data_IF_863771331779
#
_entry.id   IF_863771331779
#
_cell.length_a   1.000
_cell.length_b   1.000
_cell.length_c   1.000
_cell.angle_alpha   90.00
_cell.angle_beta   90.00
_cell.angle_gamma   90.00
#
_symmetry.space_group_name_H-M   'P 1'
#
loop_
_entity.id
_entity.type
_entity.pdbx_description
1 polymer ?
#
# COMPACT_ATOMS: atom_id res chain seq x y z
N UNK A 1 -21.74 -9.65 -1.43
CA UNK A 1 -22.73 -9.63 -1.92
C UNK A 1 -23.27 -11.47 -2.33
N UNK A 2 -24.24 -11.25 -2.97
CA UNK A 2 -24.93 -12.96 -2.72
C UNK A 2 -24.70 -12.91 -4.00
N UNK A 3 -24.16 -14.45 -4.37
CA UNK A 3 -23.82 -14.75 -6.06
C UNK A 3 -24.65 -15.84 -6.06
N UNK A 4 -25.52 -15.79 -7.68
CA UNK A 4 -26.04 -16.94 -8.45
C UNK A 4 -25.91 -17.67 -9.16
N UNK A 5 -25.63 -18.73 -9.07
CA UNK A 5 -25.23 -19.90 -10.27
C UNK A 5 -26.22 -20.65 -10.77
N UNK A 6 -26.06 -20.83 -12.19
CA UNK A 6 -26.51 -21.76 -12.99
C UNK A 6 -26.13 -23.29 -12.64
N UNK A 7 -26.20 -23.82 -12.26
CA UNK A 7 -25.27 -25.40 -12.15
C UNK A 7 -25.89 -26.28 -12.95
N UNK A 8 -24.94 -27.19 -13.86
CA UNK A 8 -25.65 -28.15 -14.34
C UNK A 8 -26.51 -28.92 -13.46
N UNK A 9 -27.42 -30.07 -14.63
CA UNK A 9 -28.25 -30.53 -14.15
C UNK A 9 -28.87 -31.78 -15.12
N UNK A 10 -29.57 -32.43 -14.34
CA UNK A 10 -29.79 -33.71 -15.13
C UNK A 10 -31.76 -33.89 -14.84
N UNK A 11 -32.40 -33.26 -15.93
CA UNK A 11 -33.65 -33.47 -15.76
C UNK A 11 -34.61 -34.60 -16.24
N UNK A 12 -35.53 -35.24 -15.66
CA UNK A 12 -36.71 -36.53 -15.45
C UNK A 12 -37.81 -35.77 -15.54
N UNK A 13 -38.56 -35.85 -16.57
CA UNK A 13 -40.22 -35.15 -15.98
C UNK A 13 -40.98 -36.43 -15.52
N UNK A 14 -41.81 -36.16 -15.08
CA UNK A 14 -43.05 -37.13 -14.62
C UNK A 14 -44.27 -36.39 -13.64
N UNK A 15 -45.20 -37.10 -13.75
CA UNK A 15 -46.38 -36.61 -12.73
C UNK A 15 -45.65 -36.04 -11.54
N UNK A 16 -46.51 -35.23 -10.41
CA UNK A 16 -46.59 -34.58 -9.54
C UNK A 16 -45.99 -35.70 -8.38
N UNK A 17 -44.60 -35.70 -7.59
CA UNK A 17 -44.19 -36.29 -6.81
C UNK A 17 -43.20 -37.48 -7.28
N UNK A 18 -43.15 -37.28 -8.29
CA UNK A 18 -42.28 -38.23 -8.80
C UNK A 18 -40.88 -37.61 -10.54
N UNK A 19 -41.32 -36.40 -10.82
CA UNK A 19 -40.49 -35.33 -11.82
C UNK A 19 -39.35 -35.29 -11.11
N UNK A 20 -37.97 -35.49 -11.30
CA UNK A 20 -37.10 -34.93 -10.53
C UNK A 20 -35.86 -34.09 -11.29
N UNK A 21 -35.16 -33.03 -10.45
CA UNK A 21 -33.77 -32.60 -10.93
C UNK A 21 -32.89 -33.22 -10.54
N UNK A 22 -31.70 -33.50 -10.98
CA UNK A 22 -30.58 -33.94 -10.06
C UNK A 22 -29.49 -32.25 -10.50
N UNK A 23 -29.05 -31.79 -9.67
CA UNK A 23 -28.21 -30.65 -9.55
C UNK A 23 -27.12 -30.95 -9.32
N UNK A 24 -26.22 -30.72 -10.29
CA UNK A 24 -24.57 -31.17 -9.69
C UNK A 24 -23.72 -29.66 -9.42
N UNK A 25 -23.85 -29.75 -7.56
CA UNK A 25 -23.06 -28.74 -6.99
C UNK A 25 -22.21 -28.98 -5.94
N UNK A 26 -21.26 -28.90 -5.75
CA UNK A 26 -20.59 -29.16 -4.23
C UNK A 26 -21.49 -28.96 -3.26
N UNK A 27 -21.51 -30.09 -2.41
CA UNK A 27 -22.32 -30.08 -1.21
C UNK A 27 -23.78 -29.17 -1.49
N UNK A 28 -24.83 -30.02 -2.39
CA UNK A 28 -26.19 -29.25 -2.49
C UNK A 28 -26.69 -29.07 -0.82
N UNK A 29 -27.38 -28.11 -0.86
CA UNK A 29 -28.91 -27.47 0.01
C UNK A 29 -29.69 -27.06 -0.45
N UNK A 30 -30.76 -27.68 -0.44
CA UNK A 30 -31.98 -27.01 -0.70
C UNK A 30 -32.31 -25.76 -0.59
N UNK A 31 -32.24 -24.77 0.75
CA UNK A 31 -32.09 -24.34 0.95
C UNK A 31 -31.97 -22.57 -0.21
N UNK A 32 -30.57 -23.13 -0.74
CA UNK A 32 -30.20 -22.55 -1.23
C UNK A 32 -30.73 -22.30 -2.74
N UNK A 33 -31.61 -23.40 -3.23
CA UNK A 33 -32.51 -23.45 -4.61
C UNK A 33 -33.37 -22.20 -4.70
N UNK A 34 -33.03 -21.38 -5.24
CA UNK A 34 -34.08 -20.37 -5.59
C UNK A 34 -35.56 -20.26 -6.51
N UNK A 35 -34.93 -21.14 -7.48
CA UNK A 35 -36.13 -20.96 -8.26
C UNK A 35 -35.61 -22.46 -9.68
N UNK A 36 -36.47 -22.85 -9.90
CA UNK A 36 -36.32 -23.63 -11.18
C UNK A 36 -37.59 -23.24 -12.66
N UNK A 37 -36.84 -22.76 -13.20
CA UNK A 37 -37.91 -22.21 -14.60
C UNK A 37 -37.33 -23.14 -15.95
N UNK A 38 -38.99 -23.96 -16.48
CA UNK A 38 -38.50 -24.63 -17.98
C UNK A 38 -38.48 -23.03 -18.67
N UNK A 39 -37.50 -23.01 -19.41
CA UNK A 39 -37.06 -21.85 -20.26
C UNK A 39 -37.87 -21.92 -21.85
N UNK A 40 -37.70 -23.47 -22.32
CA UNK A 40 -38.38 -23.98 -23.28
C UNK A 40 -39.82 -23.79 -23.36
N UNK A 41 -40.32 -23.81 -22.04
CA UNK A 41 -42.05 -23.54 -22.19
C UNK A 41 -42.55 -22.46 -21.40
N UNK A 42 -41.40 -21.58 -20.66
CA UNK A 42 -41.69 -20.75 -20.27
C UNK A 42 -42.73 -20.94 -19.07
N UNK A 43 -42.58 -21.79 -18.41
CA UNK A 43 -43.47 -22.26 -17.17
C UNK A 43 -42.40 -22.36 -15.90
N UNK A 44 -42.70 -21.76 -14.54
CA UNK A 44 -42.26 -22.33 -13.33
C UNK A 44 -42.61 -23.36 -12.91
N UNK A 45 -41.15 -24.18 -12.32
CA UNK A 45 -41.75 -25.52 -12.04
C UNK A 45 -41.41 -25.95 -10.62
N UNK A 46 -40.40 -25.46 -9.90
CA UNK A 46 -39.90 -25.11 -8.52
C UNK A 46 -39.81 -23.68 -8.08
N UNK A 47 -40.57 -23.33 -6.93
CA UNK A 47 -40.64 -22.39 -5.83
C UNK A 47 -40.94 -22.69 -4.51
N UNK A 48 -40.08 -22.34 -3.85
CA UNK A 48 -39.93 -22.77 -2.10
C UNK A 48 -41.46 -22.32 -1.61
N UNK A 49 -41.60 -21.40 -2.16
CA UNK A 49 -43.25 -20.45 -1.12
C UNK A 49 -44.39 -21.10 -2.12
N UNK A 50 -44.58 -22.07 -2.84
CA UNK A 50 -45.78 -22.14 -3.89
C UNK A 50 -46.39 -23.27 -3.80
N UNK A 51 -47.66 -23.89 -2.95
CA UNK A 51 -48.42 -24.48 -3.26
C UNK A 51 -48.35 -26.06 -3.96
N UNK A 52 -48.58 -25.49 -5.43
CA UNK A 52 -47.93 -26.18 -6.60
C UNK A 52 -46.79 -26.62 -7.00
N UNK A 53 -46.18 -25.46 -6.93
CA UNK A 53 -44.40 -25.65 -8.15
C UNK A 53 -43.53 -25.58 -6.96
N UNK A 54 -43.88 -26.30 -5.24
CA UNK A 54 -42.92 -26.72 -4.39
C UNK A 54 -41.94 -27.60 -4.47
N UNK A 55 -41.54 -28.00 -3.38
CA UNK A 55 -40.66 -29.17 -2.66
C UNK A 55 -41.62 -30.37 -2.84
N UNK A 56 -41.72 -32.02 -3.33
CA UNK A 56 -42.33 -32.56 -2.98
C UNK A 56 -41.35 -33.24 -1.73
N UNK A 57 -40.07 -33.64 -2.01
CA UNK A 57 -39.20 -34.17 -1.52
C UNK A 57 -37.83 -34.15 -2.18
N UNK A 58 -36.47 -34.26 -1.06
CA UNK A 58 -35.31 -33.84 -1.73
C UNK A 58 -34.26 -35.38 -0.93
N UNK A 59 -33.67 -35.85 -1.98
CA UNK A 59 -32.73 -37.21 -1.52
C UNK A 59 -31.57 -36.34 -1.89
N UNK A 60 -29.94 -35.83 -1.11
CA UNK A 60 -29.24 -35.93 -1.78
C UNK A 60 -29.18 -34.40 -2.42
N UNK A 61 -28.60 -34.72 -3.81
CA UNK A 61 -28.46 -33.54 -4.71
C UNK A 61 -30.01 -33.72 -5.68
N UNK A 62 -30.86 -34.96 -5.26
CA UNK A 62 -31.81 -34.86 -6.26
C UNK A 62 -33.23 -34.30 -5.53
N UNK A 63 -34.15 -33.48 -6.34
CA UNK A 63 -34.85 -32.15 -6.05
C UNK A 63 -36.43 -33.13 -6.82
N UNK A 64 -37.28 -33.81 -6.33
CA UNK A 64 -38.48 -34.47 -6.45
C UNK A 64 -39.32 -33.25 -6.55
N UNK A 65 -39.65 -33.01 -7.44
CA UNK A 65 -41.03 -31.52 -8.28
C UNK A 65 -42.55 -32.06 -7.55
N UNK A 66 -43.10 -31.63 -7.08
CA UNK A 66 -44.71 -31.07 -6.55
C UNK A 66 -45.33 -30.61 -7.81
N UNK A 67 -44.85 -30.09 -8.77
CA UNK A 67 -45.31 -30.14 -10.42
C UNK A 67 -45.16 -30.99 -10.83
N UNK A 68 -46.30 -31.02 -11.37
CA UNK A 68 -46.73 -31.86 -12.85
C UNK A 68 -46.15 -31.80 -13.97
N UNK A 69 -44.61 -32.13 -14.24
CA UNK A 69 -43.94 -31.95 -15.63
C UNK A 69 -44.13 -33.23 -16.69
N UNK A 70 -45.49 -33.85 -16.26
CA UNK A 70 -45.27 -34.98 -17.56
C UNK A 70 -45.74 -34.46 -19.12
N UNK A 71 -46.12 -33.17 -19.08
CA UNK A 71 -46.10 -32.48 -20.27
C UNK A 71 -44.64 -32.10 -20.95
N UNK A 72 -43.47 -32.22 -20.00
CA UNK A 72 -42.36 -31.64 -20.21
C UNK A 72 -41.49 -32.53 -21.10
N UNK A 73 -39.82 -32.38 -21.50
CA UNK A 73 -39.40 -33.34 -22.40
C UNK A 73 -37.63 -33.34 -21.25
N UNK A 74 -36.63 -34.42 -21.03
CA UNK A 74 -35.94 -34.35 -20.59
C UNK A 74 -34.55 -33.45 -21.16
N UNK A 75 -34.94 -33.41 -22.09
CA UNK A 75 -34.36 -32.38 -23.09
C UNK A 75 -34.35 -30.88 -22.88
N UNK A 76 -35.40 -30.56 -22.46
CA UNK A 76 -36.06 -29.19 -21.94
C UNK A 76 -34.65 -27.99 -21.10
N UNK A 77 -34.64 -26.95 -21.65
CA UNK A 77 -33.58 -26.24 -21.61
C UNK A 77 -34.41 -25.04 -19.72
N UNK A 78 -33.91 -25.83 -18.57
CA UNK A 78 -33.76 -25.42 -16.98
C UNK A 78 -33.22 -24.43 -16.96
N UNK A 79 -33.51 -23.24 -16.79
CA UNK A 79 -32.98 -22.07 -15.49
C UNK A 79 -32.62 -22.42 -14.42
N UNK A 80 -32.00 -22.67 -13.73
CA UNK A 80 -31.95 -23.50 -12.36
C UNK A 80 -31.32 -22.24 -11.57
N UNK A 81 -31.97 -21.15 -10.61
CA UNK A 81 -31.35 -20.34 -9.83
C UNK A 81 -30.84 -20.94 -8.62
N UNK A 82 -29.49 -20.97 -8.40
CA UNK A 82 -29.11 -21.43 -6.71
C UNK A 82 -27.64 -20.22 -6.53
N UNK A 83 -28.12 -20.39 -5.29
CA UNK A 83 -27.26 -19.13 -5.01
C UNK A 83 -26.67 -20.18 -3.94
N UNK A 84 -24.60 -19.41 -4.42
CA UNK A 84 -23.65 -20.22 -4.38
C UNK A 84 -22.31 -19.29 -3.03
N UNK A 85 -23.02 -19.59 -2.03
CA UNK A 85 -21.83 -19.44 -1.22
C UNK A 85 -20.89 -19.74 -0.84
N UNK A 86 -19.79 -20.43 -2.31
CA UNK A 86 -18.22 -20.45 -2.43
C UNK A 86 -17.97 -18.90 -2.28
N UNK A 87 -18.15 -18.52 -1.03
CA UNK A 87 -17.35 -17.10 -0.73
C UNK A 87 -15.65 -17.20 -1.23
N UNK A 88 -15.73 -16.38 -1.98
CA UNK A 88 -14.54 -15.74 -2.62
C UNK A 88 -13.18 -16.25 -2.13
N UNK A 89 -12.95 -17.54 -2.09
CA UNK A 89 -12.31 -18.24 -1.71
C UNK A 89 -10.69 -17.77 -2.08
N UNK A 90 -11.00 -17.09 -3.40
CA UNK A 90 -10.03 -16.36 -4.48
C UNK A 90 -9.52 -15.31 -3.49
N UNK A 91 -10.76 -14.15 -2.92
CA UNK A 91 -10.23 -12.95 -2.45
C UNK A 91 -10.16 -13.18 -0.98
N UNK A 92 -10.11 -14.01 -0.11
CA UNK A 92 -9.36 -14.57 1.33
C UNK A 92 -8.00 -14.90 0.70
N UNK A 93 -7.28 -15.64 0.08
CA UNK A 93 -6.36 -15.82 -0.85
C UNK A 93 -5.26 -14.89 -0.95
N UNK A 94 -6.20 -14.03 -1.83
CA UNK A 94 -5.26 -12.80 -2.50
C UNK A 94 -5.23 -11.95 -1.06
N UNK A 95 -6.39 -11.58 0.41
CA UNK A 95 -5.96 -11.11 1.08
C UNK A 95 -4.91 -11.61 2.12
N UNK A 96 -5.11 -13.00 2.11
CA UNK A 96 -4.04 -13.52 3.40
C UNK A 96 -2.29 -13.47 2.33
N UNK A 97 -2.28 -13.42 0.98
CA UNK A 97 -1.17 -13.17 0.11
C UNK A 97 -0.61 -11.41 0.42
N UNK A 98 -1.65 -10.41 0.46
CA UNK A 98 -1.69 -8.80 0.40
C UNK A 98 -1.06 -8.71 2.16
N UNK A 99 -1.45 -9.52 2.95
CA UNK A 99 -1.42 -9.51 4.36
C UNK A 99 0.25 -9.84 4.56
N UNK A 100 0.46 -10.97 4.03
CA UNK A 100 1.98 -11.69 3.76
C UNK A 100 2.88 -10.58 3.24
N UNK A 101 1.93 -10.28 2.47
CA UNK A 101 3.23 -9.14 1.57
C UNK A 101 3.48 -7.98 2.63
N UNK A 102 2.88 -7.10 2.83
CA UNK A 102 2.61 -6.27 4.09
C UNK A 102 3.32 -6.20 4.92
N UNK A 103 3.34 -7.59 5.77
CA UNK A 103 4.52 -8.38 6.54
C UNK A 103 5.96 -8.24 6.37
N UNK A 104 6.24 -9.45 5.46
CA UNK A 104 7.56 -8.65 4.48
C UNK A 104 7.96 -7.25 4.62
N UNK A 105 7.32 -6.54 4.16
CA UNK A 105 7.61 -5.09 3.55
C UNK A 105 8.16 -4.35 5.01
N UNK A 106 6.99 -4.30 5.69
CA UNK A 106 7.48 -4.06 7.11
C UNK A 106 8.63 -4.29 7.86
N UNK A 107 8.73 -5.52 8.17
CA UNK A 107 10.08 -6.39 8.49
C UNK A 107 11.32 -5.49 7.43
N UNK A 108 11.01 -5.60 6.41
CA UNK A 108 12.45 -4.65 5.67
C UNK A 108 12.53 -3.89 5.16
N UNK A 109 11.54 -2.70 5.73
CA UNK A 109 11.84 -1.22 5.87
C UNK A 109 12.88 -0.62 7.12
N UNK A 110 13.36 -0.29 6.25
CA UNK A 110 14.17 1.06 7.03
C UNK A 110 13.57 1.62 8.42
N UNK A 111 14.09 1.62 9.36
CA UNK A 111 13.60 1.93 10.75
C UNK A 111 13.35 3.64 10.35
N UNK A 112 12.37 4.41 10.53
CA UNK A 112 12.02 6.18 9.64
C UNK A 112 11.73 6.76 11.39
N UNK A 113 12.50 7.62 11.51
CA UNK A 113 11.81 8.67 12.44
C UNK A 113 10.82 9.50 12.02
N UNK A 114 10.23 10.46 13.18
CA UNK A 114 9.08 11.05 12.84
C UNK A 114 9.20 11.92 11.81
N UNK A 115 10.54 12.65 11.35
CA UNK A 115 10.96 13.58 10.38
C UNK A 115 11.26 12.78 9.32
N UNK A 116 10.71 11.45 9.01
CA UNK A 116 11.05 10.59 7.41
C UNK A 116 12.61 10.20 7.52
N UNK A 117 13.59 9.94 8.16
CA UNK A 117 14.54 10.14 8.55
C UNK A 117 14.91 8.82 8.83
N UNK A 118 15.57 7.82 7.97
CA UNK A 118 16.12 6.51 8.35
C UNK A 118 17.54 6.42 9.48
N UNK A 119 16.70 5.63 10.30
CA UNK A 119 17.67 5.17 11.80
C UNK A 119 18.90 4.46 11.59
N UNK A 120 20.19 4.86 11.54
CA UNK A 120 21.13 4.06 11.29
C UNK A 120 21.70 4.17 12.43
N UNK A 121 21.77 2.27 13.37
CA UNK A 121 22.18 2.39 14.82
C UNK A 121 23.78 2.48 14.37
N UNK A 122 24.68 2.79 14.90
CA UNK A 122 26.51 3.17 14.83
C UNK A 122 26.89 2.44 16.21
N UNK A 123 27.31 0.77 16.08
CA UNK A 123 27.41 0.45 17.35
C UNK A 123 29.14 0.92 18.07
N UNK A 124 29.72 1.45 16.63
CA UNK A 124 30.83 2.30 16.83
C UNK A 124 31.02 3.40 15.77
N UNK A 125 31.19 4.19 16.09
CA UNK A 125 31.84 5.30 14.60
C UNK A 125 30.73 6.47 14.55
N UNK A 126 31.05 7.53 14.41
CA UNK A 126 30.31 8.87 14.11
C UNK A 126 29.66 9.05 12.52
N UNK A 127 28.64 9.40 12.45
CA UNK A 127 28.33 9.40 10.86
C UNK A 127 29.06 10.58 10.26
N UNK A 128 29.69 10.42 9.53
CA UNK A 128 30.89 11.29 8.96
C UNK A 128 30.04 12.51 8.63
N UNK A 129 29.65 13.70 9.18
CA UNK A 129 29.84 14.94 8.79
C UNK A 129 31.38 15.40 8.58
N UNK A 130 31.72 14.33 9.16
CA UNK A 130 33.19 14.31 9.15
C UNK A 130 34.26 14.45 7.78
N UNK A 131 33.36 14.47 6.87
CA UNK A 131 33.85 14.17 5.40
C UNK A 131 34.10 15.20 5.14
N UNK A 132 33.27 16.66 5.30
CA UNK A 132 34.15 18.10 5.08
C UNK A 132 34.85 18.58 6.18
N UNK A 133 36.15 18.74 5.55
CA UNK A 133 37.09 19.24 6.69
C UNK A 133 37.31 20.72 6.93
N UNK A 134 35.99 21.54 6.74
CA UNK A 134 35.62 22.73 7.01
C UNK A 134 34.73 22.56 8.29
N UNK A 135 34.00 22.01 8.63
CA UNK A 135 33.00 21.60 9.81
C UNK A 135 33.22 20.93 11.13
N UNK A 136 34.15 20.06 10.99
CA UNK A 136 34.94 18.94 12.24
C UNK A 136 35.52 19.82 13.26
N UNK A 137 35.50 21.32 13.31
CA UNK A 137 36.59 22.47 13.97
C UNK A 137 35.95 22.83 14.79
N UNK A 138 34.43 23.07 14.19
CA UNK A 138 33.36 24.27 15.03
C UNK A 138 32.76 23.87 16.06
N UNK A 139 32.55 23.77 17.00
CA UNK A 139 31.72 23.36 18.03
C UNK A 139 31.17 24.33 18.70
N UNK A 140 31.62 25.24 18.90
CA UNK A 140 30.99 26.92 19.37
C UNK A 140 32.21 27.92 18.68
N UNK A 141 31.55 29.15 18.01
CA UNK A 141 31.76 29.94 17.94
C UNK A 141 31.41 31.47 18.81
N UNK A 142 32.03 31.46 20.00
CA UNK A 142 31.17 32.76 20.67
C UNK A 142 32.34 33.97 20.68
N UNK A 143 33.91 33.90 20.07
CA UNK A 143 33.96 35.08 19.68
C UNK A 143 35.66 34.25 19.48
N UNK A 144 36.39 35.10 18.31
CA UNK A 144 37.11 34.48 17.54
C UNK A 144 38.31 36.11 17.97
N UNK A 145 39.14 35.54 18.65
CA UNK A 145 39.94 36.94 19.23
C UNK A 145 41.30 36.91 18.72
N UNK A 146 41.59 35.71 17.64
CA UNK A 146 43.10 35.85 17.27
C UNK A 146 42.79 34.68 15.76
N UNK A 147 43.48 35.15 14.39
CA UNK A 147 43.24 34.05 13.52
C UNK A 147 45.00 33.67 12.39
N UNK A 148 45.36 33.17 12.83
CA UNK A 148 46.85 33.04 13.10
C UNK A 148 47.63 32.68 11.38
N UNK A 149 46.53 32.52 10.48
CA UNK A 149 46.92 31.98 9.05
C UNK A 149 46.12 32.43 8.29
N UNK A 150 46.19 34.02 7.76
CA UNK A 150 45.22 34.49 6.42
C UNK A 150 46.58 35.86 6.20
N UNK A 151 47.39 35.18 5.61
CA UNK A 151 48.42 35.96 4.57
C UNK A 151 47.89 37.19 4.41
N UNK A 152 46.91 37.89 4.24
CA UNK A 152 45.90 38.96 3.67
C UNK A 152 45.70 39.61 5.03
N UNK A 153 45.17 39.37 6.06
CA UNK A 153 45.01 40.49 7.32
C UNK A 153 46.30 41.14 8.00
N UNK A 154 47.50 40.16 7.67
CA UNK A 154 48.75 40.54 8.25
C UNK A 154 49.41 42.14 7.97
N UNK A 155 48.81 42.76 6.97
CA UNK A 155 48.55 43.64 6.65
C UNK A 155 47.72 45.17 7.44
N UNK A 156 46.95 44.42 8.35
CA UNK A 156 46.28 45.53 9.19
C UNK A 156 46.54 45.55 10.80
N UNK A 157 47.31 44.49 11.16
CA UNK A 157 48.26 44.48 12.69
C UNK A 157 49.11 43.57 12.85
N UNK A 158 50.03 44.32 13.05
CA UNK A 158 51.20 43.93 14.24
C UNK A 158 52.52 43.31 13.50
N UNK A 159 52.47 42.97 11.68
CA UNK A 159 53.58 42.35 10.83
C UNK A 159 55.05 43.29 10.59
N UNK A 160 55.21 44.81 10.80
CA UNK A 160 56.12 45.36 10.72
C UNK A 160 56.15 46.93 11.20
N UNK A 161 56.00 46.54 12.92
CA UNK A 161 56.26 48.22 13.72
C UNK A 161 57.64 48.71 13.75
N UNK A 162 58.58 47.96 13.13
CA UNK A 162 59.58 48.65 12.90
C UNK A 162 60.32 49.98 11.82
N UNK A 163 59.17 50.08 10.70
CA UNK A 163 59.75 51.46 9.83
C UNK A 163 59.09 52.53 10.52
N UNK A 164 57.83 52.02 11.62
CA UNK A 164 56.37 53.03 11.24
C UNK A 164 57.47 54.48 12.32
N UNK A 165 58.19 54.51 13.36
CA UNK A 165 58.68 55.27 14.34
C UNK A 165 59.45 55.48 13.13
N UNK A 166 60.58 55.46 12.32
CA UNK A 166 61.50 55.90 11.32
C UNK A 166 60.18 57.12 10.20
N UNK A 167 59.33 56.63 9.69
CA UNK A 167 58.21 57.30 8.92
C UNK A 167 57.35 58.34 9.50
N UNK A 168 57.06 58.16 10.91
CA UNK A 168 56.49 59.11 12.02
C UNK A 168 57.69 60.21 12.38
N UNK A 169 59.16 59.54 12.31
CA UNK A 169 59.96 60.69 12.56
C UNK A 169 60.46 61.89 11.26
N UNK A 170 60.36 61.05 10.60
CA UNK A 170 60.69 61.92 8.82
C UNK A 170 58.76 62.79 8.65
N UNK A 171 57.98 62.03 8.62
CA UNK A 171 56.48 62.95 8.86
C UNK A 171 56.76 64.06 9.91
N UNK A 172 56.80 64.08 11.07
CA UNK A 172 57.34 65.03 12.05
C UNK A 172 57.97 65.87 11.88
N UNK A 173 59.76 65.72 11.41
CA UNK A 173 60.29 66.41 10.74
C UNK A 173 59.84 68.08 9.65
N UNK A 174 58.75 67.31 8.62
CA UNK A 174 58.77 67.65 7.66
C UNK A 174 58.18 69.15 7.32
N UNK A 175 57.52 69.59 8.37
CA UNK A 175 57.61 71.37 8.89
C UNK A 175 58.98 71.63 8.42
N UNK A 176 59.83 71.20 9.42
CA UNK A 176 61.21 71.81 9.42
C UNK A 176 62.06 71.62 8.45
N UNK A 177 61.85 70.60 7.22
CA UNK A 177 62.62 70.68 6.14
C UNK A 177 61.56 71.89 5.15
N UNK A 178 60.31 72.20 5.32
CA UNK A 178 59.70 72.83 4.88
C UNK A 178 60.13 73.95 4.64
N UNK A 179 60.84 74.73 5.96
CA UNK A 179 60.94 75.93 6.14
C UNK A 179 62.33 76.73 6.10
N UNK A 180 63.08 75.84 5.34
CA UNK A 180 64.54 75.71 4.91
C UNK A 180 64.55 76.72 3.61
N UNK A 181 64.06 78.15 3.24
CA UNK A 181 64.40 78.43 2.08
C UNK A 181 65.59 78.87 1.61
N UNK A 182 66.53 78.63 0.65
CA UNK A 182 67.82 79.33 0.62
C UNK A 182 67.55 80.69 -0.19
N UNK A 183 67.74 81.29 0.32
CA UNK A 183 67.89 82.98 0.07
C UNK A 183 69.09 83.64 0.70
#
# INVERSE_FOLDING_TARGET
>A
MKKFITPSYTFSPGVSGIGQITISVDSFDIKKLIAVINTTRGVLIYNPVSLTTGLHSTSENVVILKADTSTHDSVDILQIIYEDDSSDQNAQASLDTAILLLANIAEKMARLDVNDRMAVNIETGSVGVSSLPTLANVTTVATVTTVSNLTNLNNFSGGNAAPLPYHMSNIGAAHIYNQIEFS
#
